data_IF_192202621000
#
_entry.id   IF_192202621000
#
_cell.length_a   1.000
_cell.length_b   1.000
_cell.length_c   1.000
_cell.angle_alpha   90.00
_cell.angle_beta   90.00
_cell.angle_gamma   90.00
#
_symmetry.space_group_name_H-M   'P 1'
#
loop_
_entity.id
_entity.type
_entity.pdbx_description
1 polymer ?
#
# COMPACT_ATOMS: atom_id res chain seq x y z
N UNK A 1 9.78 15.33 10.23
CA UNK A 1 8.68 14.86 11.25
C UNK A 1 7.38 15.33 10.66
N UNK A 2 6.29 14.28 11.16
CA UNK A 2 5.11 14.68 10.11
C UNK A 2 4.61 15.76 10.77
N UNK A 3 3.57 16.61 10.45
CA UNK A 3 2.90 17.67 10.33
C UNK A 3 2.24 18.13 12.23
N UNK A 4 2.03 16.57 12.41
CA UNK A 4 1.34 16.23 13.74
C UNK A 4 2.32 15.96 14.99
N UNK A 5 1.99 16.05 15.96
CA UNK A 5 2.65 15.08 17.19
C UNK A 5 2.09 13.55 17.05
N UNK A 6 3.72 12.95 17.31
CA UNK A 6 3.82 11.41 17.07
C UNK A 6 4.02 11.22 18.50
N UNK A 7 4.10 9.56 18.69
CA UNK A 7 4.87 9.29 19.64
C UNK A 7 5.25 8.37 19.71
N UNK A 8 6.99 8.50 20.01
CA UNK A 8 8.16 7.87 19.22
C UNK A 8 8.12 6.46 19.89
N UNK A 9 9.06 5.63 19.31
CA UNK A 9 9.06 4.48 20.38
C UNK A 9 9.59 4.12 21.56
N UNK A 10 10.72 5.04 22.01
CA UNK A 10 11.26 5.37 23.04
C UNK A 10 10.10 5.99 24.38
N UNK A 11 9.30 6.78 23.37
CA UNK A 11 8.44 7.54 24.41
C UNK A 11 7.49 6.39 24.84
N UNK A 12 7.00 5.63 23.75
CA UNK A 12 5.87 4.81 24.09
C UNK A 12 6.23 3.77 25.24
N UNK A 13 7.65 3.38 25.27
CA UNK A 13 8.40 2.50 25.99
C UNK A 13 8.21 2.95 27.74
N UNK A 14 8.05 4.06 27.74
CA UNK A 14 7.95 4.64 29.03
C UNK A 14 6.41 4.74 29.65
N UNK A 15 5.51 4.11 29.24
CA UNK A 15 4.65 3.28 29.56
C UNK A 15 4.27 2.09 29.13
N UNK A 16 4.75 1.20 29.10
CA UNK A 16 5.46 -0.46 29.07
C UNK A 16 3.83 -1.52 28.85
N UNK A 17 2.78 -0.94 29.62
CA UNK A 17 1.46 -1.49 29.68
C UNK A 17 0.52 -0.66 28.97
N UNK A 18 0.45 -0.06 27.94
CA UNK A 18 0.06 0.78 26.88
C UNK A 18 0.12 -0.12 25.89
N UNK A 19 -1.33 -0.13 25.25
CA UNK A 19 -1.40 -0.65 23.89
C UNK A 19 -0.51 -0.09 22.91
N UNK A 20 0.20 1.04 22.83
CA UNK A 20 0.58 1.39 22.06
C UNK A 20 2.05 0.95 21.91
N UNK A 21 2.58 0.47 23.37
CA UNK A 21 3.66 -0.16 23.14
C UNK A 21 4.12 -1.44 23.30
N UNK A 22 3.16 -2.21 23.62
CA UNK A 22 2.47 -3.62 22.82
C UNK A 22 2.85 -3.78 21.42
N UNK A 23 2.20 -2.91 20.43
CA UNK A 23 1.63 -2.92 19.10
C UNK A 23 3.06 -2.16 18.47
N UNK A 24 4.34 -1.42 19.02
CA UNK A 24 5.09 -1.06 18.26
C UNK A 24 6.38 -2.06 19.34
N UNK A 25 6.47 -2.92 19.79
CA UNK A 25 7.19 -3.73 20.03
C UNK A 25 7.03 -4.94 19.29
N UNK A 26 5.86 -5.66 18.73
CA UNK A 26 5.42 -6.97 17.98
C UNK A 26 5.94 -6.18 16.73
N UNK A 27 5.70 -4.56 15.85
CA UNK A 27 6.47 -4.09 15.06
C UNK A 27 7.85 -4.83 15.01
N UNK A 28 8.18 -4.07 15.47
CA UNK A 28 10.10 -4.19 15.73
C UNK A 28 9.94 -5.42 15.50
N UNK A 29 9.71 -6.39 16.47
CA UNK A 29 9.84 -8.19 16.63
C UNK A 29 9.94 -8.71 15.13
N UNK A 30 8.61 -7.96 14.27
CA UNK A 30 8.14 -9.01 12.91
C UNK A 30 8.63 -8.02 12.08
N UNK A 31 8.97 -6.93 11.76
CA UNK A 31 9.19 -6.11 10.82
C UNK A 31 10.86 -5.51 11.21
N UNK A 32 11.59 -5.43 12.42
CA UNK A 32 12.78 -4.85 12.35
C UNK A 32 12.61 -3.34 13.07
N UNK A 33 11.35 -2.57 12.36
CA UNK A 33 10.94 -1.13 13.07
C UNK A 33 9.41 -0.94 12.75
N UNK A 34 9.09 0.25 13.22
CA UNK A 34 8.09 0.95 13.14
C UNK A 34 8.06 1.76 11.91
N UNK A 35 7.19 1.94 11.15
CA UNK A 35 7.44 2.72 9.62
C UNK A 35 6.75 3.74 9.84
N UNK A 36 7.05 5.64 9.45
CA UNK A 36 6.81 6.37 9.45
C UNK A 36 5.12 6.44 9.38
N UNK A 37 5.29 6.03 8.48
CA UNK A 37 2.98 5.73 8.35
C UNK A 37 2.35 5.34 9.41
N UNK A 38 3.05 4.27 9.97
CA UNK A 38 2.60 4.00 11.62
C UNK A 38 2.39 4.52 12.43
N UNK A 39 3.67 5.39 13.19
CA UNK A 39 3.88 6.14 13.74
C UNK A 39 3.27 7.57 13.66
N UNK A 40 2.50 8.05 12.51
CA UNK A 40 1.50 9.18 12.95
C UNK A 40 -0.02 8.34 13.15
N UNK A 41 -0.37 7.11 13.32
CA UNK A 41 -1.25 6.75 14.19
C UNK A 41 -1.22 6.73 15.85
N UNK A 42 -0.03 7.19 16.11
CA UNK A 42 0.41 7.09 17.41
C UNK A 42 -0.77 7.40 18.65
N UNK A 43 -1.67 9.04 18.11
CA UNK A 43 -2.43 9.13 19.04
C UNK A 43 -4.01 8.36 19.24
N UNK A 44 -3.69 7.59 18.23
CA UNK A 44 -5.13 6.64 17.81
C UNK A 44 -4.64 4.79 18.12
N UNK A 45 -4.24 4.51 19.42
CA UNK A 45 -3.95 3.42 19.00
C UNK A 45 -5.32 2.39 18.35
N UNK A 46 -6.07 2.33 18.39
CA UNK A 46 -7.60 1.86 17.92
C UNK A 46 -7.13 1.71 16.53
N UNK A 47 -7.08 2.75 15.59
CA UNK A 47 -6.95 2.88 14.22
C UNK A 47 -5.97 2.33 13.30
N UNK A 48 -4.83 2.52 14.64
CA UNK A 48 -3.21 1.64 14.36
C UNK A 48 -3.44 0.53 14.11
N UNK A 49 -4.11 -0.22 15.00
CA UNK A 49 -4.62 -1.59 15.07
C UNK A 49 -5.60 -1.90 13.87
N UNK A 50 -6.73 -1.42 13.41
CA UNK A 50 -7.00 -1.59 12.29
C UNK A 50 -6.99 -1.66 11.42
N UNK A 51 -5.75 -0.96 11.16
CA UNK A 51 -5.23 -0.72 9.93
C UNK A 51 -4.07 -1.26 9.28
N UNK A 52 -3.56 -1.65 10.57
CA UNK A 52 -2.41 -2.85 9.95
C UNK A 52 -3.02 -4.61 10.00
N UNK A 53 -4.01 -4.67 10.56
CA UNK A 53 -5.11 -6.05 10.62
C UNK A 53 -6.11 -5.43 8.70
N UNK A 54 -6.50 -4.71 8.47
CA UNK A 54 -7.02 -4.25 7.40
C UNK A 54 -5.36 -4.96 6.33
N UNK A 55 -4.72 -3.99 6.48
CA UNK A 55 -2.90 -4.47 5.56
C UNK A 55 -2.56 -5.63 5.68
N UNK A 56 -2.57 -6.30 6.71
CA UNK A 56 -2.36 -7.96 6.73
C UNK A 56 -3.27 -8.40 5.88
N UNK A 57 -5.22 -8.52 6.19
CA UNK A 57 -5.71 -8.93 5.16
C UNK A 57 -5.68 -9.19 3.64
N UNK A 58 -5.48 -7.27 3.26
CA UNK A 58 -5.35 -7.34 1.91
C UNK A 58 -3.84 -8.02 1.07
N UNK A 59 -2.49 -7.32 1.96
CA UNK A 59 -1.53 -7.20 0.96
C UNK A 59 -0.83 -8.81 1.57
N UNK A 60 -1.52 -9.64 2.27
CA UNK A 60 -1.23 -11.42 2.64
C UNK A 60 -1.79 -12.28 2.86
N UNK A 61 -3.43 -11.99 2.94
CA UNK A 61 -4.46 -12.92 3.21
C UNK A 61 -4.49 -13.77 1.46
N UNK A 62 -5.28 -14.71 1.93
CA UNK A 62 -5.73 -15.90 0.79
C UNK A 62 -6.31 -14.81 -0.24
N UNK A 63 -5.62 -14.74 -1.67
CA UNK A 63 -6.46 -14.36 -2.92
C UNK A 63 -6.23 -14.91 -4.27
N UNK A 64 -6.73 -14.56 -5.55
CA UNK A 64 -6.48 -14.90 -6.67
C UNK A 64 -5.87 -14.25 -7.12
N UNK A 65 -5.42 -12.65 -6.54
CA UNK A 65 -4.42 -12.00 -6.83
C UNK A 65 -3.00 -12.31 -6.43
N UNK A 66 -2.04 -12.03 -7.37
CA UNK A 66 -0.66 -12.36 -6.42
C UNK A 66 -0.03 -11.22 -5.78
N UNK A 67 0.90 -11.50 -4.98
CA UNK A 67 1.77 -10.83 -4.12
C UNK A 67 2.28 -9.65 -5.36
N UNK A 68 2.72 -10.03 -6.25
CA UNK A 68 3.40 -9.33 -7.07
C UNK A 68 2.61 -8.12 -7.69
N UNK A 69 1.06 -8.77 -8.17
CA UNK A 69 -0.71 -7.73 -8.77
C UNK A 69 -0.62 -6.56 -7.87
N UNK A 70 -0.76 -7.71 -6.63
CA UNK A 70 -0.93 -6.52 -5.29
C UNK A 70 0.15 -5.47 -4.95
N UNK A 71 1.56 -5.42 -5.09
CA UNK A 71 2.40 -4.43 -4.89
C UNK A 71 1.88 -3.38 -6.20
N UNK A 72 1.77 -4.25 -7.53
CA UNK A 72 2.00 -2.86 -8.80
C UNK A 72 0.86 -2.46 -8.26
N UNK A 73 -0.61 -2.62 -7.78
CA UNK A 73 -1.55 -2.01 -7.72
C UNK A 73 -1.24 -0.69 -6.65
N UNK A 74 -0.77 -0.99 -5.55
CA UNK A 74 0.22 -0.43 -4.53
C UNK A 74 0.86 0.96 -5.15
N UNK A 75 1.56 0.19 -5.92
CA UNK A 75 2.70 1.17 -6.69
C UNK A 75 1.61 2.45 -7.84
N UNK A 76 0.87 2.22 -8.58
CA UNK A 76 -0.27 2.93 -9.39
C UNK A 76 -0.86 3.57 -8.63
N UNK A 77 -1.54 2.77 -7.66
CA UNK A 77 -2.52 4.16 -6.55
C UNK A 77 -1.98 5.18 -6.17
N UNK A 78 -0.81 4.61 -5.79
CA UNK A 78 0.09 5.81 -5.34
C UNK A 78 0.58 6.86 -5.80
N UNK A 79 1.20 6.32 -7.31
CA UNK A 79 1.27 7.84 -8.25
C UNK A 79 0.37 8.16 -8.50
N UNK A 80 -0.62 7.67 -9.14
CA UNK A 80 -1.75 8.45 -9.43
C UNK A 80 -2.30 9.51 -8.52
N UNK A 81 -1.96 9.27 -7.19
CA UNK A 81 -2.09 10.55 -5.94
C UNK A 81 -1.19 10.81 -5.38
N UNK A 82 -0.06 11.00 -6.57
CA UNK A 82 1.05 11.95 -6.56
C UNK A 82 2.16 11.65 -4.90
N UNK A 83 1.97 10.16 -4.30
CA UNK A 83 2.68 10.14 -2.43
C UNK A 83 3.86 9.21 -2.78
N UNK A 84 4.27 10.17 -2.76
CA UNK A 84 5.98 9.51 -2.75
C UNK A 84 6.78 8.56 -1.67
N UNK A 85 6.36 8.35 -0.83
CA UNK A 85 6.59 8.02 0.67
C UNK A 85 5.68 6.30 -0.35
N UNK A 86 4.92 6.55 -0.81
CA UNK A 86 3.69 5.12 -0.67
C UNK A 86 4.56 4.73 -2.02
N UNK A 87 4.57 5.00 -2.99
CA UNK A 87 5.23 5.15 -4.23
C UNK A 87 6.88 4.25 -3.90
N UNK A 88 7.41 4.76 -3.37
CA UNK A 88 9.13 4.42 -2.87
C UNK A 88 8.71 2.64 -2.17
N UNK A 89 8.14 2.56 -1.23
CA UNK A 89 8.34 1.57 -0.10
C UNK A 89 7.24 0.47 -1.09
N UNK A 90 6.69 0.82 -1.95
CA UNK A 90 5.49 -0.15 -2.79
C UNK A 90 6.21 -0.76 -3.93
N UNK A 91 7.18 0.13 -4.70
CA UNK A 91 8.07 -0.03 -5.53
C UNK A 91 9.71 -0.93 -5.09
N UNK A 92 10.05 -0.64 -3.88
CA UNK A 92 11.03 -1.32 -3.52
C UNK A 92 10.70 -2.87 -3.04
N UNK A 93 9.15 -2.96 -2.31
CA UNK A 93 8.81 -4.20 -2.21
C UNK A 93 7.95 -5.30 -3.77
N UNK A 94 8.05 -4.44 -4.71
CA UNK A 94 7.60 -4.81 -5.90
C UNK A 94 8.90 -5.44 -6.55
N UNK A 95 9.92 -5.50 -6.21
CA UNK A 95 11.17 -5.43 -6.82
C UNK A 95 11.58 -6.88 -6.50
N UNK A 96 11.49 -7.26 -5.24
CA UNK A 96 11.29 -8.65 -5.09
C UNK A 96 10.62 -9.51 -6.07
N UNK A 97 9.65 -9.53 -6.33
CA UNK A 97 8.72 -10.45 -7.82
C UNK A 97 9.15 -9.92 -9.05
N UNK A 98 9.41 -8.65 -9.82
CA UNK A 98 9.65 -8.00 -10.91
C UNK A 98 11.17 -7.45 -10.75
N UNK A 99 11.45 -8.05 -11.69
CA UNK A 99 13.56 -7.45 -11.82
C UNK A 99 13.54 -6.74 -13.18
N UNK A 100 12.31 -5.68 -13.38
CA UNK A 100 11.92 -5.34 -14.73
C UNK A 100 12.25 -3.80 -14.35
N UNK A 101 12.75 -2.79 -14.42
CA UNK A 101 13.08 -1.64 -14.42
C UNK A 101 11.94 -0.73 -15.40
N UNK A 102 11.58 -1.23 -16.86
CA UNK A 102 11.11 -0.57 -17.62
C UNK A 102 9.40 -1.06 -16.93
N UNK A 103 9.09 -2.20 -16.44
CA UNK A 103 8.01 -2.28 -16.04
C UNK A 103 7.51 -1.23 -15.09
N UNK A 104 8.32 -1.41 -14.23
CA UNK A 104 8.17 -0.27 -12.76
C UNK A 104 8.57 1.10 -12.82
N UNK A 105 8.92 1.25 -14.45
CA UNK A 105 8.83 3.04 -14.77
C UNK A 105 7.28 3.12 -14.92
N UNK A 106 6.65 2.14 -16.17
CA UNK A 106 5.57 2.36 -16.24
C UNK A 106 4.48 2.40 -15.37
N UNK A 107 4.45 1.60 -14.49
CA UNK A 107 3.98 2.02 -12.85
C UNK A 107 3.42 2.77 -12.52
N UNK A 108 4.60 3.64 -12.38
CA UNK A 108 4.99 5.22 -11.49
C UNK A 108 4.73 5.81 -12.41
N UNK A 109 4.99 6.13 -13.73
CA UNK A 109 4.27 6.87 -15.06
C UNK A 109 2.82 7.16 -15.09
N UNK A 110 2.37 5.76 -14.92
CA UNK A 110 0.90 5.23 -16.03
C UNK A 110 1.11 5.29 -17.33
N UNK A 111 2.54 5.26 -18.22
CA UNK A 111 2.52 5.02 -19.65
C UNK A 111 3.08 4.16 -19.90
N UNK A 112 2.31 3.62 -20.79
CA UNK A 112 2.48 2.22 -21.50
C UNK A 112 1.83 1.18 -20.64
N UNK A 113 1.10 1.59 -19.88
CA UNK A 113 0.40 0.48 -19.21
C UNK A 113 -0.22 -0.98 -19.67
N UNK A 114 -0.48 -0.89 -21.08
CA UNK A 114 -1.86 -1.36 -22.15
C UNK A 114 -0.56 -2.64 -22.88
N UNK A 115 1.04 -1.93 -22.72
CA UNK A 115 2.11 -2.80 -23.21
C UNK A 115 2.18 -4.03 -22.38
N UNK A 116 1.83 -3.88 -21.06
CA UNK A 116 2.65 -5.02 -20.33
C UNK A 116 1.43 -5.99 -20.29
N UNK A 117 1.50 -7.24 -19.33
CA UNK A 117 1.01 -8.80 -19.80
C UNK A 117 -0.58 -8.75 -19.36
N UNK A 118 -1.22 -9.30 -20.42
CA UNK A 118 -2.57 -8.74 -20.56
C UNK A 118 -3.46 -8.57 -19.28
N UNK A 119 -3.01 -9.71 -18.09
CA UNK A 119 -4.04 -9.43 -16.76
C UNK A 119 -3.22 -8.42 -15.87
N UNK A 120 -2.13 -8.41 -15.96
CA UNK A 120 -1.19 -7.08 -15.09
C UNK A 120 -1.98 -5.90 -15.94
N UNK A 121 -2.11 -5.80 -17.12
CA UNK A 121 -2.38 -3.96 -17.63
C UNK A 121 -3.52 -4.36 -16.92
N UNK A 122 -4.72 -5.33 -17.23
CA UNK A 122 -5.92 -5.06 -17.16
C UNK A 122 -6.30 -4.50 -15.54
N UNK A 123 -5.32 -5.19 -14.73
CA UNK A 123 -5.46 -4.54 -12.99
C UNK A 123 -5.04 -3.33 -13.24
N UNK A 124 -3.54 -2.50 -13.49
CA UNK A 124 -3.43 -1.76 -12.97
C UNK A 124 -3.73 -0.96 -13.69
N UNK A 125 -4.44 -0.93 -15.00
CA UNK A 125 -5.28 0.33 -15.33
C UNK A 125 -6.76 0.60 -14.82
N UNK A 126 -7.37 -0.23 -14.23
CA UNK A 126 -8.53 -0.33 -13.64
C UNK A 126 -7.91 0.36 -11.85
N UNK A 127 -7.08 0.01 -11.70
CA UNK A 127 -6.41 0.42 -10.05
C UNK A 127 -6.38 1.91 -10.42
N UNK A 128 -5.65 2.83 -11.50
CA UNK A 128 -5.72 4.15 -11.75
C UNK A 128 -6.96 4.17 -11.90
N UNK A 129 -7.65 3.86 -13.04
CA UNK A 129 -9.11 4.22 -13.26
C UNK A 129 -9.85 4.63 -12.26
N UNK A 130 -10.00 3.67 -10.77
CA UNK A 130 -10.69 3.64 -10.08
C UNK A 130 -10.16 5.24 -8.87
N UNK A 131 -8.78 5.01 -9.42
CA UNK A 131 -8.26 6.29 -8.10
C UNK A 131 -8.53 7.95 -8.87
N UNK A 132 -8.28 7.99 -10.15
CA UNK A 132 -8.18 8.96 -10.40
C UNK A 132 -9.84 9.17 -11.40
N UNK A 133 -10.54 8.75 -11.68
CA UNK A 133 -11.73 8.97 -12.02
C UNK A 133 -12.78 8.02 -11.63
N UNK A 134 -13.19 7.69 -10.35
CA UNK A 134 -13.99 6.83 -9.13
C UNK A 134 -15.16 6.99 -10.05
N UNK A 135 -15.66 8.30 -10.00
CA UNK A 135 -17.06 8.31 -10.83
C UNK A 135 -17.11 7.75 -12.29
N UNK A 136 -16.65 7.70 -13.11
CA UNK A 136 -16.48 7.12 -14.54
C UNK A 136 -16.33 5.50 -14.60
N UNK A 137 -16.13 4.74 -13.55
CA UNK A 137 -16.43 3.29 -13.30
C UNK A 137 -17.73 3.07 -13.99
N UNK A 138 -17.87 1.70 -14.69
CA UNK A 138 -18.75 1.08 -15.51
C UNK A 138 -18.78 -0.54 -14.90
N UNK A 139 -20.08 -1.47 -15.64
CA UNK A 139 -19.68 -2.74 -15.38
C UNK A 139 -18.73 -3.08 -16.53
N UNK A 140 -18.74 -2.50 -17.68
CA UNK A 140 -17.82 -2.96 -18.83
C UNK A 140 -16.20 -2.98 -18.06
N UNK A 141 -15.90 -2.32 -17.06
CA UNK A 141 -14.86 -2.61 -16.88
C UNK A 141 -14.18 -3.37 -15.85
N UNK A 142 -15.35 -3.86 -15.16
CA UNK A 142 -15.46 -5.68 -14.50
C UNK A 142 -15.11 -6.41 -15.56
N UNK A 143 -16.32 -6.58 -16.76
CA UNK A 143 -16.04 -7.42 -17.73
C UNK A 143 -14.52 -7.53 -18.40
N UNK A 144 -13.83 -6.63 -18.19
CA UNK A 144 -12.73 -6.59 -18.83
C UNK A 144 -11.54 -7.35 -17.63
N UNK A 145 -11.74 -7.39 -16.70
CA UNK A 145 -10.95 -8.06 -15.60
C UNK A 145 -11.65 -9.42 -15.37
N UNK A 146 -12.52 -9.79 -15.54
CA UNK A 146 -13.30 -10.96 -16.08
C UNK A 146 -12.67 -11.45 -17.02
N UNK A 147 -12.12 -11.12 -18.05
CA UNK A 147 -11.82 -11.68 -19.50
C UNK A 147 -10.69 -11.85 -19.26
N UNK A 148 -9.70 -11.83 -18.18
CA UNK A 148 -8.46 -12.14 -17.90
C UNK A 148 -8.20 -12.71 -17.09
N UNK A 149 -9.77 -13.12 -16.30
CA UNK A 149 -9.36 -15.06 -15.50
C UNK A 149 -9.29 -14.36 -14.08
N UNK A 150 -10.08 -12.91 -13.70
CA UNK A 150 -10.53 -13.05 -12.33
C UNK A 150 -11.83 -13.29 -12.02
N UNK A 151 -11.82 -13.71 -11.17
CA UNK A 151 -13.16 -13.71 -10.21
C UNK A 151 -14.03 -12.70 -9.54
N UNK A 152 -15.07 -12.87 -9.29
CA UNK A 152 -15.83 -12.06 -8.68
C UNK A 152 -14.82 -11.43 -7.26
N UNK A 153 -14.87 -12.39 -6.26
CA UNK A 153 -13.90 -12.08 -5.58
C UNK A 153 -12.99 -11.69 -5.50
N UNK A 154 -12.20 -12.30 -6.78
CA UNK A 154 -10.52 -11.23 -6.58
C UNK A 154 -10.96 -9.85 -7.42
N UNK A 155 -11.80 -9.32 -8.10
CA UNK A 155 -12.48 -7.96 -8.23
C UNK A 155 -12.73 -7.14 -7.15
N UNK A 156 -13.30 -8.00 -5.93
CA UNK A 156 -13.66 -7.29 -4.89
C UNK A 156 -12.36 -7.09 -4.34
N UNK A 157 -11.33 -8.07 -4.04
CA UNK A 157 -10.04 -7.80 -3.37
C UNK A 157 -9.21 -6.88 -4.05
N UNK A 158 -9.22 -6.53 -5.12
CA UNK A 158 -8.89 -5.96 -6.09
C UNK A 158 -9.12 -4.26 -5.55
N UNK A 159 -10.52 -4.31 -5.91
CA UNK A 159 -11.01 -2.78 -5.39
C UNK A 159 -10.82 -2.22 -3.52
N UNK A 160 -10.83 -3.22 -3.03
CA UNK A 160 -10.93 -3.13 -1.83
C UNK A 160 -9.08 -2.70 -1.40
N UNK A 161 -8.02 -3.18 -2.21
CA UNK A 161 -6.94 -2.86 -2.03
C UNK A 161 -6.63 -1.37 -2.95
N UNK A 162 -7.25 -1.17 -3.75
CA UNK A 162 -7.35 0.62 -4.42
C UNK A 162 -8.09 1.59 -3.42
N UNK A 163 -8.78 0.96 -2.51
CA UNK A 163 -9.53 1.88 -1.40
C UNK A 163 -8.86 1.85 -0.30
N UNK A 164 -7.97 0.81 -0.16
CA UNK A 164 -7.33 1.18 1.04
C UNK A 164 -5.73 2.02 0.79
N UNK A 165 -5.19 1.41 -0.51
CA UNK A 165 -4.05 2.52 -0.52
C UNK A 165 -4.61 4.25 -0.94
N UNK A 166 -5.86 4.23 -1.40
CA UNK A 166 -6.10 5.42 -1.61
C UNK A 166 -6.40 6.51 -0.03
N UNK A 167 -6.72 5.54 0.72
CA UNK A 167 -7.14 5.81 2.16
C UNK A 167 -5.63 6.43 2.80
N UNK A 168 -4.42 5.56 2.73
CA UNK A 168 -3.25 5.61 2.60
C UNK A 168 -2.13 6.76 2.43
N UNK A 169 -2.87 6.97 1.50
CA UNK A 169 -1.89 7.94 0.63
C UNK A 169 -2.57 8.87 1.33
N UNK A 170 -3.88 9.64 1.41
CA UNK A 170 -4.19 10.49 2.16
C UNK A 170 -3.95 11.03 3.34
N UNK A 171 -3.67 9.74 4.38
CA UNK A 171 -3.41 9.91 5.54
C UNK A 171 -1.71 10.73 4.92
N UNK A 172 -0.89 10.25 4.45
CA UNK A 172 0.43 10.12 4.62
C UNK A 172 0.58 11.36 3.91
N UNK A 173 -0.22 11.91 2.66
CA UNK A 173 -0.01 13.48 2.16
C UNK A 173 -0.71 14.35 3.17
N UNK A 174 -1.71 13.96 3.60
CA UNK A 174 -2.78 14.83 4.46
C UNK A 174 -2.34 15.40 5.90
N UNK A 175 -1.19 14.55 6.62
CA UNK A 175 -0.32 14.36 7.79
C UNK A 175 1.27 14.71 7.53
N UNK A 176 1.55 14.80 5.96
CA UNK A 176 3.37 15.13 6.02
C UNK A 176 3.48 14.57 6.15
N UNK A 177 3.46 12.82 6.33
CA UNK A 177 4.69 11.85 6.38
C UNK A 177 6.03 12.00 5.81
N UNK A 178 6.83 11.79 6.53
CA UNK A 178 7.89 12.16 5.85
C UNK A 178 8.50 10.82 5.51
N UNK A 179 9.42 10.95 3.75
CA UNK A 179 10.38 9.82 3.51
C UNK A 179 11.94 10.31 3.25
N UNK A 180 12.61 9.76 3.62
CA UNK A 180 14.04 9.48 3.61
C UNK A 180 13.95 7.84 3.32
N UNK A 181 15.52 7.66 2.17
CA UNK A 181 16.27 6.52 2.06
C UNK A 181 16.44 5.65 2.83
N UNK A 182 16.53 5.90 3.92
CA UNK A 182 16.69 4.77 5.16
C UNK A 182 15.26 4.41 6.06
N UNK A 183 14.14 5.19 5.19
CA UNK A 183 12.75 4.69 5.76
C UNK A 183 12.19 3.55 4.96
N UNK A 184 12.93 3.18 3.77
CA UNK A 184 12.42 2.37 2.65
C UNK A 184 13.03 0.65 2.76
N UNK A 185 14.57 1.39 3.31
CA UNK A 185 15.09 0.28 3.48
C UNK A 185 15.22 -0.10 4.99
N UNK A 186 15.81 -1.41 5.60
CA UNK A 186 15.72 -2.18 6.68
C UNK A 186 14.62 -2.73 7.67
N UNK A 187 13.47 -3.38 6.49
CA UNK A 187 12.30 -4.61 7.28
C UNK A 187 13.41 -5.72 6.84
N UNK A 188 13.06 -6.48 8.14
CA UNK A 188 13.24 -7.54 8.14
C UNK A 188 12.29 -8.62 7.32
N UNK A 189 13.24 -9.58 6.89
CA UNK A 189 12.26 -10.56 5.95
C UNK A 189 11.99 -11.99 7.01
N UNK A 190 11.25 -11.51 7.71
CA UNK A 190 10.95 -12.55 8.53
C UNK A 190 9.52 -13.34 8.52
#
# INVERSE_FOLDING_TARGET
MSWIEEIDVDDARADSDSKLAAMYADLIKKRGKVSNILKVHSLNPDALGNHLDLYMTLMFGRSGLTRAEREAVAVVVSAANDCAYCVSHHAEALRRYIDDDEILDSLISAEGLETLEPRLSNIVRHADKLTSAPSAMTEVDLGELRAVGLSDSDILDLTLIVGYFNFVNRIALGLGVPFSADEVSGYSDK
#
